data_IF_080056511221
#
_entry.id   IF_080056511221
#
_cell.length_a   1.000
_cell.length_b   1.000
_cell.length_c   1.000
_cell.angle_alpha   90.00
_cell.angle_beta   90.00
_cell.angle_gamma   90.00
#
_symmetry.space_group_name_H-M   'P 1'
#
loop_
_entity.id
_entity.type
_entity.pdbx_description
1 polymer ?
#
# COMPACT_ATOMS: atom_id res chain seq x y z
N UNK A 1 -17.67 11.73 16.70
CA UNK A 1 -17.70 12.08 15.64
C UNK A 1 -18.32 10.98 15.13
N UNK A 2 -19.99 11.95 13.83
CA UNK A 2 -20.56 11.01 13.46
C UNK A 2 -20.27 10.08 12.48
N UNK A 3 -21.07 9.01 12.54
CA UNK A 3 -20.02 7.76 12.06
C UNK A 3 -21.55 7.57 10.86
N UNK A 4 -20.93 7.46 9.51
CA UNK A 4 -21.91 7.43 7.86
C UNK A 4 -21.59 5.86 7.98
N UNK A 5 -22.67 5.34 8.28
CA UNK A 5 -22.91 3.68 8.06
C UNK A 5 -23.03 3.03 6.37
N UNK A 6 -22.94 4.45 5.70
CA UNK A 6 -23.41 4.42 4.40
C UNK A 6 -22.31 4.59 3.59
N UNK A 7 -20.93 4.67 4.18
CA UNK A 7 -20.02 4.23 3.23
C UNK A 7 -18.66 3.20 4.50
N UNK A 8 -17.41 3.50 3.40
CA UNK A 8 -16.43 2.28 3.90
C UNK A 8 -17.23 1.07 4.24
N UNK A 9 -16.66 0.36 5.13
CA UNK A 9 -16.07 -1.46 5.48
C UNK A 9 -16.94 -1.41 6.73
N UNK A 10 -17.91 -2.06 7.16
CA UNK A 10 -17.95 -2.39 8.45
C UNK A 10 -18.70 -3.67 8.86
N UNK A 11 -18.49 -4.24 9.99
CA UNK A 11 -19.29 -5.66 10.29
C UNK A 11 -19.15 -5.92 11.60
N UNK A 12 -19.97 -7.16 12.31
CA UNK A 12 -19.48 -7.42 13.72
C UNK A 12 -18.51 -8.54 13.86
N UNK A 13 -17.76 -8.91 12.99
CA UNK A 13 -16.91 -10.54 12.97
C UNK A 13 -15.48 -8.91 13.08
N UNK A 14 -15.72 -8.42 12.29
CA UNK A 14 -14.01 -8.09 11.86
C UNK A 14 -13.67 -6.49 12.08
N UNK A 15 -12.78 -6.33 12.66
CA UNK A 15 -11.77 -5.04 12.79
C UNK A 15 -11.07 -5.12 11.42
N UNK A 16 -11.51 -3.71 10.70
CA UNK A 16 -10.94 -3.37 9.78
C UNK A 16 -9.85 -2.62 9.69
N UNK A 17 -8.73 -2.48 8.42
CA UNK A 17 -7.32 -1.60 8.79
C UNK A 17 -7.12 -1.18 7.64
N UNK A 18 -6.52 0.10 6.97
CA UNK A 18 -5.67 0.22 5.43
C UNK A 18 -6.66 -0.18 4.35
N UNK A 19 -5.41 -0.30 3.00
CA UNK A 19 -5.86 -0.82 1.95
C UNK A 19 -6.26 0.26 0.81
N UNK A 20 -6.68 -0.08 -0.54
CA UNK A 20 -6.83 1.14 -1.69
C UNK A 20 -7.96 0.04 -1.82
N UNK A 21 -8.73 1.20 -3.16
CA UNK A 21 -9.72 0.87 -3.82
C UNK A 21 -9.38 0.69 -5.44
N UNK A 22 -9.89 -0.26 -5.62
CA UNK A 22 -9.34 -0.42 -7.50
C UNK A 22 -10.74 -0.81 -7.76
N UNK A 23 -11.12 -0.17 -9.19
CA UNK A 23 -12.77 -0.10 -10.07
C UNK A 23 -11.99 -1.46 -11.23
N UNK A 24 -13.24 -2.73 -11.03
CA UNK A 24 -12.42 -3.59 -11.27
C UNK A 24 -13.41 -3.65 -12.89
N UNK A 25 -13.08 -5.11 -13.53
CA UNK A 25 -13.47 -4.72 -15.35
C UNK A 25 -15.37 -4.99 -15.15
N UNK A 26 -15.49 -5.49 -13.74
CA UNK A 26 -16.73 -5.71 -13.33
C UNK A 26 -18.00 -4.84 -13.40
N UNK A 27 -17.05 -3.32 -13.35
CA UNK A 27 -17.92 -2.27 -12.72
C UNK A 27 -17.88 -2.17 -11.36
N UNK A 28 -17.37 -2.74 -10.86
CA UNK A 28 -17.56 -2.67 -9.57
C UNK A 28 -16.35 -1.81 -8.74
N UNK A 29 -16.58 -1.18 -7.70
CA UNK A 29 -15.20 -0.95 -6.80
C UNK A 29 -14.80 -2.07 -6.01
N UNK A 30 -13.79 -2.04 -5.50
CA UNK A 30 -12.97 -3.48 -4.81
C UNK A 30 -11.98 -3.00 -4.07
N UNK A 31 -12.56 -2.37 -2.87
CA UNK A 31 -12.07 -2.62 -1.68
C UNK A 31 -11.03 -3.77 -0.71
N UNK A 32 -9.83 -3.55 -1.34
CA UNK A 32 -8.81 -4.89 -0.62
C UNK A 32 -8.30 -3.95 0.94
N UNK A 33 -8.57 -4.65 1.83
CA UNK A 33 -8.41 -4.18 3.38
C UNK A 33 -7.52 -5.64 4.01
N UNK A 34 -7.25 -5.11 5.05
CA UNK A 34 -6.99 -6.00 6.28
C UNK A 34 -7.89 -6.24 7.57
N UNK A 35 -8.08 -7.12 8.25
CA UNK A 35 -8.56 -6.82 9.15
C UNK A 35 -7.95 -8.11 9.98
N UNK A 36 -8.80 -7.93 11.26
CA UNK A 36 -8.40 -9.37 12.51
C UNK A 36 -10.22 -9.42 13.07
N UNK A 37 -9.85 -10.53 14.25
CA UNK A 37 -11.26 -10.48 14.16
C UNK A 37 -11.53 -9.54 15.74
N UNK A 38 -12.85 -8.94 15.50
CA UNK A 38 -13.26 -7.69 16.45
C UNK A 38 -13.06 -8.20 17.96
N UNK A 39 -13.98 -9.26 18.33
CA UNK A 39 -13.20 -10.56 19.44
C UNK A 39 -11.91 -10.54 20.24
N UNK A 40 -11.04 -10.08 19.37
CA UNK A 40 -9.27 -10.01 19.91
C UNK A 40 -9.21 -9.58 20.60
N UNK A 41 -8.86 -10.10 22.60
CA UNK A 41 -8.83 -8.91 23.16
C UNK A 41 -7.17 -8.44 23.05
N UNK A 42 -6.33 -8.60 22.20
CA UNK A 42 -5.39 -7.82 21.74
C UNK A 42 -5.15 -6.23 20.69
N UNK A 43 -7.32 -6.12 20.85
CA UNK A 43 -7.62 -5.55 19.90
C UNK A 43 -6.36 -4.58 18.30
N UNK A 44 -6.09 -4.09 18.51
CA UNK A 44 -5.25 -3.65 17.59
C UNK A 44 -4.27 -4.04 16.96
N UNK A 45 -3.26 -4.45 18.54
CA UNK A 45 -2.00 -5.58 18.76
C UNK A 45 -2.29 -6.64 18.06
N UNK A 46 -3.35 -7.18 17.31
CA UNK A 46 -3.81 -8.37 16.44
C UNK A 46 -3.04 -8.08 15.18
N UNK A 47 -2.80 -6.88 14.42
CA UNK A 47 -2.53 -6.78 13.33
C UNK A 47 -1.17 -7.74 12.68
N UNK A 48 -0.33 -7.90 13.25
CA UNK A 48 0.48 -9.58 12.91
C UNK A 48 0.02 -10.69 12.21
N UNK A 49 -1.54 -10.86 12.63
CA UNK A 49 -2.02 -11.74 12.64
C UNK A 49 -3.43 -11.48 11.55
N UNK A 50 -3.10 -10.60 10.79
CA UNK A 50 -4.48 -9.70 9.77
C UNK A 50 -4.26 -10.72 8.42
N UNK A 51 -5.61 -10.90 8.07
CA UNK A 51 -6.02 -11.26 7.21
C UNK A 51 -6.27 -10.28 5.80
N UNK A 52 -6.27 -10.42 4.21
CA UNK A 52 -6.89 -9.38 3.60
C UNK A 52 -8.13 -9.98 2.64
N UNK A 53 -8.59 -8.98 2.29
CA UNK A 53 -9.86 -9.03 2.07
C UNK A 53 -10.53 -8.49 1.00
N UNK A 54 -11.33 -8.99 0.21
CA UNK A 54 -11.48 -8.42 -1.00
C UNK A 54 -13.05 -7.81 -1.09
N UNK A 55 -13.67 -6.66 -0.43
CA UNK A 55 -14.71 -5.94 0.03
C UNK A 55 -15.62 -5.77 -1.33
N UNK A 56 -16.74 -5.63 -1.79
CA UNK A 56 -17.05 -4.96 -2.89
C UNK A 56 -18.26 -4.27 -3.00
N UNK A 57 -18.72 -2.77 -3.49
CA UNK A 57 -19.36 -1.93 -3.43
C UNK A 57 -19.45 -1.53 -5.19
N UNK A 58 -20.85 -1.38 -5.20
CA UNK A 58 -21.48 -0.33 -6.68
C UNK A 58 -21.56 1.27 -6.16
N UNK A 59 -20.59 1.63 -4.93
CA UNK A 59 -20.66 3.16 -4.69
C UNK A 59 -18.81 3.11 -4.63
N UNK A 60 -18.17 4.36 -5.13
CA UNK A 60 -16.23 4.54 -4.51
C UNK A 60 -16.80 4.36 -3.01
N UNK A 61 -17.44 4.95 -2.65
CA UNK A 61 -17.55 5.43 -1.21
C UNK A 61 -17.56 3.98 -0.27
N UNK A 62 -18.59 3.07 -1.13
CA UNK A 62 -19.26 2.06 -0.39
C UNK A 62 -20.75 2.06 -0.11
N UNK A 63 -21.34 1.32 0.44
CA UNK A 63 -21.02 0.81 1.58
C UNK A 63 -20.25 -0.47 1.30
N UNK A 64 -19.28 -1.29 1.61
CA UNK A 64 -18.32 -2.14 1.04
C UNK A 64 -19.00 -3.21 1.72
N UNK A 65 -18.90 -4.55 1.10
CA UNK A 65 -19.49 -5.94 1.85
C UNK A 65 -18.37 -6.83 1.74
N UNK A 66 -17.43 -7.62 2.41
CA UNK A 66 -16.25 -8.32 2.18
C UNK A 66 -17.12 -9.73 1.41
N UNK A 67 -16.69 -9.77 0.94
CA UNK A 67 -16.90 -11.06 -0.03
C UNK A 67 -15.87 -12.27 -0.23
N UNK A 68 -14.26 -12.24 -0.13
CA UNK A 68 -13.44 -13.16 -0.28
C UNK A 68 -12.49 -12.26 0.76
N UNK A 69 -12.22 -13.87 1.43
CA UNK A 69 -10.59 -13.71 2.42
C UNK A 69 -9.58 -14.04 1.75
N UNK A 70 -8.94 -13.61 1.07
CA UNK A 70 -7.98 -14.12 0.46
C UNK A 70 -6.75 -14.33 0.83
N UNK A 71 -5.95 -14.05 2.12
CA UNK A 71 -5.07 -14.41 2.68
C UNK A 71 -4.29 -14.06 3.89
N UNK A 72 -3.31 -14.46 4.70
CA UNK A 72 -2.50 -13.37 5.66
C UNK A 72 -1.76 -12.80 4.87
N UNK A 73 -1.87 -11.19 5.81
CA UNK A 73 -1.47 -9.96 5.08
C UNK A 73 -1.86 -8.66 6.08
N UNK A 74 -1.18 -7.80 5.81
CA UNK A 74 -1.34 -6.76 6.40
C UNK A 74 -0.97 -5.49 5.15
N UNK A 75 -1.86 -4.16 5.87
CA UNK A 75 -1.51 -3.22 4.70
C UNK A 75 -1.26 -3.06 2.99
N UNK A 76 -2.50 -3.91 2.78
CA UNK A 76 -2.43 -4.26 1.46
C UNK A 76 -2.83 -3.17 0.48
N UNK A 77 -1.93 -3.11 -0.74
CA UNK A 77 -2.12 -2.17 -1.74
C UNK A 77 -2.31 -2.82 -3.06
N UNK A 78 -3.53 -3.21 -3.68
CA UNK A 78 -3.69 -3.71 -4.98
C UNK A 78 -3.25 -2.40 -6.18
N UNK A 79 -2.71 -3.37 -6.96
CA UNK A 79 -2.33 -2.51 -8.60
C UNK A 79 -2.64 -3.65 -9.62
N UNK A 80 -2.97 -2.79 -10.88
CA UNK A 80 -3.13 -3.18 -11.82
C UNK A 80 -1.81 -3.50 -12.37
N UNK A 81 -1.17 -4.62 -12.91
CA UNK A 81 0.20 -4.73 -14.07
C UNK A 81 -0.73 -4.42 -15.40
N UNK A 82 0.99 -4.10 -16.30
CA UNK A 82 0.50 -3.73 -17.89
C UNK A 82 0.11 -4.78 -18.45
N UNK A 83 0.06 -6.10 -18.03
CA UNK A 83 -0.65 -7.49 -18.72
C UNK A 83 -1.86 -7.70 -18.28
N UNK A 84 -2.32 -6.75 -17.06
CA UNK A 84 -4.20 -6.75 -16.68
C UNK A 84 -3.87 -8.03 -15.75
N UNK A 85 -3.00 -8.61 -15.15
CA UNK A 85 -3.46 -8.73 -13.88
C UNK A 85 -3.25 -8.11 -12.92
N UNK A 86 -3.59 -8.60 -11.91
CA UNK A 86 -3.71 -8.10 -10.17
C UNK A 86 -3.07 -8.42 -9.63
N UNK A 87 -2.04 -7.30 -8.83
CA UNK A 87 -0.77 -8.04 -8.02
C UNK A 87 -2.04 -6.93 -6.58
N UNK A 88 -1.60 -7.56 -5.54
CA UNK A 88 -1.92 -7.29 -4.05
C UNK A 88 -0.60 -7.38 -3.13
N UNK A 89 0.00 -6.51 -3.02
CA UNK A 89 1.25 -6.16 -2.37
C UNK A 89 0.69 -6.44 -0.90
N UNK A 90 1.57 -7.20 0.26
CA UNK A 90 1.34 -7.29 1.78
C UNK A 90 3.02 -7.33 2.46
N UNK A 91 3.31 -7.28 3.65
CA UNK A 91 3.79 -6.89 4.25
C UNK A 91 4.65 -8.66 4.16
N UNK A 92 6.18 -8.25 3.23
CA UNK A 92 6.52 -9.08 2.77
C UNK A 92 6.55 -10.15 2.00
N UNK A 93 5.13 -9.90 1.27
CA UNK A 93 4.91 -11.02 -0.27
C UNK A 93 3.89 -10.09 -1.09
N UNK A 94 3.44 -11.01 -1.80
CA UNK A 94 2.00 -10.69 -2.78
C UNK A 94 1.73 -11.78 -3.16
N UNK A 95 -0.17 -11.03 -3.35
CA UNK A 95 -1.05 -11.97 -3.84
C UNK A 95 -0.78 -11.47 -5.49
N UNK A 96 -1.07 -12.86 -6.42
CA UNK A 96 -1.38 -12.35 -8.00
C UNK A 96 -2.84 -13.19 -8.34
N UNK A 97 -3.56 -12.42 -9.42
CA UNK A 97 -4.35 -12.78 -10.26
C UNK A 97 -4.74 -12.47 -11.47
N UNK A 98 -5.29 -12.81 -12.46
CA UNK A 98 -6.17 -12.47 -13.59
C UNK A 98 -7.13 -12.11 -13.81
N UNK A 99 -7.64 -12.56 -12.19
CA UNK A 99 -8.94 -12.38 -12.22
C UNK A 99 -9.76 -11.54 -10.65
N UNK A 100 -9.86 -10.33 -10.75
CA UNK A 100 -10.18 -9.81 -9.24
C UNK A 100 -11.48 -10.44 -8.22
N UNK A 101 -11.37 -10.96 -8.82
CA UNK A 101 -13.03 -11.62 -8.08
C UNK A 101 -12.80 -13.58 -8.14
N UNK A 102 -11.37 -13.76 -8.87
CA UNK A 102 -10.93 -14.70 -8.96
C UNK A 102 -10.04 -15.33 -7.56
N UNK A 103 -9.45 -16.60 -7.70
CA UNK A 103 -8.13 -16.90 -6.38
C UNK A 103 -7.18 -16.13 -6.93
N UNK A 104 -5.94 -16.12 -5.67
CA UNK A 104 -5.25 -14.91 -5.46
C UNK A 104 -3.86 -16.48 -5.20
N UNK A 105 -2.97 -15.93 -5.69
CA UNK A 105 -1.82 -16.72 -5.58
C UNK A 105 -0.70 -16.20 -4.82
N UNK A 106 -0.31 -16.91 -4.04
CA UNK A 106 0.70 -16.15 -2.94
C UNK A 106 1.95 -16.28 -3.56
N UNK A 107 2.91 -15.09 -3.18
CA UNK A 107 4.38 -15.33 -3.63
C UNK A 107 4.84 -14.36 -2.73
N UNK A 108 6.44 -14.50 -2.55
CA UNK A 108 7.41 -13.67 -1.99
C UNK A 108 7.75 -12.27 -3.18
N UNK A 109 8.38 -11.76 -2.57
CA UNK A 109 9.30 -10.73 -2.84
C UNK A 109 10.90 -11.28 -3.03
N UNK A 110 10.84 -10.77 -4.74
CA UNK A 110 12.25 -11.63 -5.09
C UNK A 110 12.90 -10.50 -5.68
N UNK A 111 13.86 -10.72 -4.61
CA UNK A 111 15.37 -9.14 -4.53
C UNK A 111 16.40 -9.24 -4.96
N UNK A 112 16.74 -8.34 -6.02
CA UNK A 112 18.26 -8.58 -6.67
C UNK A 112 19.60 -9.50 -5.71
N UNK A 113 20.33 -10.07 -5.61
CA UNK A 113 20.89 -11.08 -4.33
C UNK A 113 22.10 -10.32 -4.50
N UNK A 114 22.24 -9.15 -5.29
CA UNK A 114 23.54 -8.36 -5.05
C UNK A 114 23.04 -7.01 -4.18
N UNK A 115 21.85 -6.76 -4.01
CA UNK A 115 21.55 -5.59 -3.29
C UNK A 115 21.77 -6.09 -2.10
N UNK A 116 22.24 -5.06 -1.46
CA UNK A 116 22.74 -5.08 0.13
C UNK A 116 21.45 -4.07 0.78
N UNK A 117 20.28 -4.88 1.48
CA UNK A 117 19.28 -4.54 2.11
C UNK A 117 19.69 -3.38 2.99
N UNK A 118 19.45 -2.14 2.81
CA UNK A 118 19.84 -1.15 4.40
C UNK A 118 18.55 -1.13 5.11
N UNK A 119 17.63 -1.63 4.72
CA UNK A 119 16.48 -1.58 4.99
C UNK A 119 15.46 -2.62 5.66
N UNK A 120 15.28 -2.48 6.98
CA UNK A 120 14.70 -3.72 7.88
C UNK A 120 13.00 -3.49 7.32
N UNK A 121 12.59 -4.68 7.19
CA UNK A 121 11.41 -5.47 7.39
C UNK A 121 11.04 -4.48 6.19
N UNK A 122 9.90 -4.72 5.33
CA UNK A 122 8.92 -4.47 4.22
C UNK A 122 7.64 -4.36 4.26
N UNK A 123 6.99 -3.23 4.85
CA UNK A 123 6.02 -2.74 5.43
C UNK A 123 5.31 -1.83 4.97
N UNK A 124 4.34 -1.58 4.68
CA UNK A 124 3.83 -0.20 4.49
C UNK A 124 3.79 0.15 3.25
N UNK A 125 4.10 -0.76 2.04
CA UNK A 125 4.18 -0.65 1.11
C UNK A 125 3.67 0.33 0.15
N UNK A 126 3.96 1.02 -0.93
CA UNK A 126 3.43 1.75 -1.98
C UNK A 126 4.37 1.63 -3.04
N UNK A 127 3.51 1.82 -4.42
CA UNK A 127 3.58 1.68 -5.13
C UNK A 127 3.32 2.77 -6.15
N UNK A 128 3.93 2.49 -7.76
CA UNK A 128 3.74 3.72 -8.62
C UNK A 128 4.43 3.10 -9.90
N UNK A 129 3.41 3.53 -11.18
CA UNK A 129 4.26 3.03 -12.71
C UNK A 129 4.87 4.11 -12.95
N UNK A 130 6.20 3.66 -13.43
CA UNK A 130 6.69 4.56 -14.34
C UNK A 130 6.24 5.25 -16.38
N UNK A 131 7.44 5.89 -16.36
CA UNK A 131 7.10 5.81 -17.95
C UNK A 131 7.30 5.09 -18.82
N UNK A 132 8.06 4.39 -18.22
CA UNK A 132 8.92 3.18 -18.95
C UNK A 132 8.28 1.91 -18.78
N UNK A 133 6.97 1.76 -17.91
CA UNK A 133 6.45 0.37 -17.46
C UNK A 133 6.58 -0.27 -16.51
N UNK A 134 7.70 0.05 -16.00
CA UNK A 134 8.55 -0.44 -14.77
C UNK A 134 7.75 0.36 -13.31
N UNK A 135 8.04 -0.48 -12.48
CA UNK A 135 7.10 0.10 -10.78
C UNK A 135 8.23 0.74 -9.64
N UNK A 136 8.19 1.38 -9.44
CA UNK A 136 8.66 1.93 -8.16
C UNK A 136 7.74 1.07 -6.71
N UNK A 137 8.68 1.25 -6.12
CA UNK A 137 8.38 0.49 -4.42
C UNK A 137 8.76 1.32 -3.72
N UNK A 138 8.14 2.32 -2.96
CA UNK A 138 8.96 2.58 -1.35
C UNK A 138 8.15 1.86 -0.20
N UNK A 139 8.71 1.45 1.14
CA UNK A 139 8.30 1.06 2.19
C UNK A 139 8.31 2.20 3.19
N UNK A 140 8.27 1.62 4.43
CA UNK A 140 8.68 2.07 5.90
C UNK A 140 9.54 3.21 5.84
N UNK A 141 10.71 2.13 5.91
CA UNK A 141 12.12 2.38 6.22
C UNK A 141 12.65 3.66 5.47
N UNK A 142 12.05 3.70 4.23
CA UNK A 142 12.24 4.83 3.45
C UNK A 142 13.17 4.35 2.36
N UNK A 143 12.99 2.87 2.40
CA UNK A 143 13.40 2.53 1.05
C UNK A 143 13.03 2.37 -0.48
N UNK A 144 13.60 2.26 -1.68
CA UNK A 144 13.16 2.19 -2.77
C UNK A 144 13.65 1.18 -3.53
N UNK A 145 12.72 0.61 -4.59
CA UNK A 145 13.17 -0.28 -5.36
C UNK A 145 12.66 -0.01 -6.68
N UNK A 146 12.83 -0.40 -7.77
CA UNK A 146 12.48 -0.64 -9.05
C UNK A 146 12.44 -2.45 -9.33
N UNK A 147 10.86 -2.24 -10.14
CA UNK A 147 11.06 -4.18 -10.64
C UNK A 147 10.50 -3.57 -11.91
N UNK A 148 10.29 -4.33 -13.08
CA UNK A 148 10.47 -4.44 -14.20
C UNK A 148 8.84 -4.89 -14.53
N UNK A 149 8.13 -5.80 -13.71
CA UNK A 149 7.42 -6.33 -14.01
C UNK A 149 6.15 -6.30 -13.12
N UNK A 150 6.73 -5.68 -11.72
CA UNK A 150 5.98 -5.48 -10.40
C UNK A 150 6.00 -7.01 -9.65
N UNK A 151 6.67 -7.78 -10.41
CA UNK A 151 6.44 -9.56 -9.48
C UNK A 151 8.02 -9.62 -9.24
N UNK A 152 8.76 -9.43 -9.94
CA UNK A 152 10.37 -10.13 -9.61
C UNK A 152 11.44 -9.37 -9.49
N UNK A 153 12.45 -9.55 -9.11
CA UNK A 153 13.63 -8.66 -9.30
C UNK A 153 13.70 -7.61 -9.06
N UNK A 154 13.29 -7.28 -7.87
CA UNK A 154 13.54 -6.12 -7.06
C UNK A 154 14.86 -5.10 -6.73
N UNK A 155 14.73 -4.52 -7.91
CA UNK A 155 16.38 -3.70 -7.59
C UNK A 155 16.37 -2.33 -7.01
N UNK A 156 17.65 -2.40 -6.01
CA UNK A 156 17.36 -1.23 -4.66
C UNK A 156 17.98 -0.08 -5.72
N UNK A 157 17.14 1.01 -5.48
CA UNK A 157 17.48 2.17 -6.44
C UNK A 157 18.53 3.07 -5.37
N UNK A 158 18.42 3.33 -4.33
CA UNK A 158 19.46 4.12 -3.55
C UNK A 158 20.07 3.53 -2.35
N UNK A 159 20.97 3.59 -1.92
CA UNK A 159 21.79 3.41 -0.44
C UNK A 159 21.24 4.63 0.64
N UNK A 160 20.30 5.62 0.41
CA UNK A 160 19.67 6.90 0.85
C UNK A 160 18.40 6.61 1.43
N UNK A 161 17.78 6.76 2.52
CA UNK A 161 16.08 7.09 2.63
C UNK A 161 15.68 7.76 2.23
N UNK A 162 14.47 7.78 1.06
CA UNK A 162 13.58 8.78 0.35
C UNK A 162 13.36 10.08 1.19
N UNK A 163 12.85 9.78 2.20
CA UNK A 163 11.82 10.71 3.57
C UNK A 163 13.08 11.76 3.85
N UNK A 164 12.35 12.91 4.20
CA UNK A 164 12.71 14.31 4.21
C UNK A 164 14.02 13.73 5.64
N UNK A 165 15.09 14.53 6.04
CA UNK A 165 16.39 14.44 6.46
C UNK A 165 16.32 15.05 8.39
N UNK A 166 14.75 14.51 8.11
CA UNK A 166 14.61 15.06 9.80
C UNK A 166 14.82 14.14 10.66
N UNK A 167 14.65 14.27 11.83
CA UNK A 167 14.26 13.58 12.79
C UNK A 167 12.96 13.33 12.96
N UNK A 168 12.51 12.04 12.65
CA UNK A 168 11.06 11.55 13.02
C UNK A 168 10.89 9.88 12.33
N UNK A 169 9.54 9.03 12.94
CA UNK A 169 9.27 7.91 12.44
C UNK A 169 8.40 7.99 11.53
N UNK A 170 8.69 7.69 10.44
CA UNK A 170 8.06 7.65 9.13
C UNK A 170 7.38 6.47 8.83
N UNK A 171 6.08 6.48 8.68
CA UNK A 171 4.90 5.01 8.33
C UNK A 171 3.76 5.39 6.92
N UNK A 172 3.39 4.73 6.83
CA UNK A 172 2.25 5.17 5.86
C UNK A 172 2.71 6.06 4.38
N UNK A 173 3.92 5.59 3.45
CA UNK A 173 4.23 5.73 2.31
C UNK A 173 2.90 6.04 1.49
N UNK A 174 2.08 7.00 0.39
CA UNK A 174 1.54 6.76 -0.07
C UNK A 174 2.32 7.42 -1.63
N UNK A 175 2.34 6.89 -2.80
CA UNK A 175 3.37 7.28 -3.59
C UNK A 175 1.94 6.83 -5.10
N UNK A 176 2.17 8.00 -5.98
CA UNK A 176 1.35 8.22 -7.10
C UNK A 176 1.97 8.73 -8.18
N UNK A 177 2.11 8.94 -9.06
CA UNK A 177 2.44 10.03 -10.79
C UNK A 177 0.79 9.93 -11.08
N UNK A 178 1.34 11.57 -11.74
CA UNK A 178 0.19 12.25 -12.59
C UNK A 178 0.77 12.13 -14.05
N UNK A 179 0.79 13.39 -15.07
CA UNK A 179 1.34 13.63 -16.10
C UNK A 179 2.59 14.37 -15.74
N UNK A 180 2.91 15.30 -15.00
CA UNK A 180 4.06 16.23 -14.82
C UNK A 180 5.06 15.48 -13.47
N UNK A 181 4.59 14.82 -12.32
CA UNK A 181 6.09 14.33 -11.93
C UNK A 181 4.90 12.97 -11.11
N UNK A 182 5.95 12.67 -10.05
CA UNK A 182 5.92 11.69 -8.89
C UNK A 182 5.79 12.21 -7.18
N UNK A 183 4.70 11.86 -6.92
CA UNK A 183 3.83 13.01 -5.71
C UNK A 183 4.21 11.87 -4.28
N UNK A 184 4.90 12.37 -3.19
CA UNK A 184 4.32 11.17 -2.23
C UNK A 184 4.41 11.67 -1.13
N UNK A 185 3.22 11.39 0.02
CA UNK A 185 2.58 11.38 1.08
C UNK A 185 3.54 10.44 2.05
N UNK A 186 3.87 10.87 3.40
CA UNK A 186 4.52 10.22 4.06
C UNK A 186 4.25 10.79 5.55
N UNK A 187 3.49 9.85 6.38
CA UNK A 187 3.44 9.97 8.02
C UNK A 187 4.62 10.29 8.75
N UNK A 188 4.55 11.01 9.61
CA UNK A 188 5.56 11.11 10.84
C UNK A 188 4.73 10.49 12.02
N UNK A 189 4.66 9.64 12.48
CA UNK A 189 3.75 9.40 13.54
C UNK A 189 3.88 9.99 14.61
N UNK A 190 5.27 10.17 15.24
CA UNK A 190 6.27 10.52 16.34
C UNK A 190 5.87 11.93 16.32
N UNK A 191 6.10 13.04 15.23
CA UNK A 191 5.25 14.35 14.90
C UNK A 191 4.09 14.80 15.02
N UNK A 192 2.98 13.67 15.09
CA UNK A 192 2.14 13.72 14.64
C UNK A 192 1.41 14.55 12.98
N UNK A 193 2.39 14.90 11.89
CA UNK A 193 2.63 15.39 10.87
C UNK A 193 2.93 14.49 9.92
N UNK A 194 2.50 14.91 8.52
CA UNK A 194 2.89 14.59 7.04
C UNK A 194 3.06 14.81 6.82
N UNK A 195 4.46 14.56 5.66
CA UNK A 195 5.33 15.52 4.80
C UNK A 195 4.91 15.45 3.04
N UNK A 196 5.21 16.08 2.74
CA UNK A 196 4.82 16.16 0.66
C UNK A 196 5.67 15.82 -0.09
N UNK A 197 6.12 15.11 -0.96
CA UNK A 197 7.70 14.77 -1.35
C UNK A 197 7.21 15.36 -3.06
N UNK A 198 8.27 15.37 -4.09
CA UNK A 198 7.66 15.44 -5.49
C UNK A 198 9.48 15.13 -5.92
N UNK A 199 9.21 14.33 -6.82
CA UNK A 199 10.01 13.53 -7.51
C UNK A 199 9.71 13.58 -9.26
N UNK A 200 10.56 14.36 -10.02
CA UNK A 200 10.56 13.90 -11.45
C UNK A 200 11.07 12.94 -12.03
N UNK A 201 11.65 12.21 -11.43
CA UNK A 201 12.35 10.29 -11.87
C UNK A 201 11.81 9.43 -11.05
N UNK A 202 11.25 9.74 -9.87
CA UNK A 202 10.62 9.05 -8.76
C UNK A 202 11.92 8.19 -7.84
N UNK A 203 13.22 8.94 -7.92
CA UNK A 203 14.38 8.69 -7.98
C UNK A 203 14.81 9.53 -6.45
N UNK A 204 15.16 10.74 -6.42
CA UNK A 204 15.28 11.73 -5.85
C UNK A 204 14.28 12.55 -5.67
N UNK A 205 13.77 12.72 -4.37
CA UNK A 205 12.96 13.36 -3.55
C UNK A 205 13.14 14.69 -2.98
N UNK A 206 12.05 15.06 -3.46
CA UNK A 206 12.77 16.69 -3.09
C UNK A 206 11.34 17.06 -2.11
N UNK A 207 11.59 17.47 -0.36
CA UNK A 207 10.13 17.53 0.88
C UNK A 207 9.82 19.45 -0.01
N UNK A 208 8.61 19.49 0.51
CA UNK A 208 7.63 20.97 -0.24
C UNK A 208 8.07 21.08 1.49
N UNK A 209 8.45 22.85 1.50
CA UNK A 209 8.49 23.15 2.72
C UNK A 209 7.29 23.11 3.79
N UNK A 210 7.01 23.11 4.77
CA UNK A 210 6.13 22.42 5.92
C UNK A 210 5.62 21.34 5.90
N UNK A 211 4.43 21.34 6.59
CA UNK A 211 3.60 20.32 6.34
C UNK A 211 2.63 19.19 5.26
N UNK A 212 1.98 18.49 5.23
CA UNK A 212 1.33 17.83 4.13
C UNK A 212 0.15 18.29 4.67
N UNK A 213 -0.45 18.09 5.74
CA UNK A 213 -1.76 18.44 6.26
C UNK A 213 -1.54 18.08 7.36
N UNK A 214 -2.38 18.90 8.53
CA UNK A 214 -2.53 19.04 10.03
C UNK A 214 -3.41 17.34 10.56
N UNK A 215 -2.71 16.91 11.15
CA UNK A 215 -3.45 16.11 11.84
C UNK A 215 -4.70 16.75 12.56
N UNK A 216 -5.66 16.00 12.92
CA UNK A 216 -7.00 16.22 13.24
C UNK A 216 -7.21 16.10 15.43
#
# INVERSE_FOLDING_TARGET
IPRYIDNGIEDRIWSYWGGNIKKGNDGKYHLFVCGWLESSTKGHMEWPNSYVFNAVSDNLTGPFVARNMIGKGHNPEVFQLKDGRYVLYVIDGRYVTDNINGNWEYGKFDFNARDRRIIEGLSNLSFAQREDGSYIMVCRGGGSWISYDGLSEYNQITDKRVYPSVEGRFEDPVIWRDHIQYHMIVNDWLGRIAFYLRSKDGIKWVTDPGEAYMPG
#
